data_IF_497527867349
#
_entry.id   IF_497527867349
#
_cell.length_a   1.000
_cell.length_b   1.000
_cell.length_c   1.000
_cell.angle_alpha   90.00
_cell.angle_beta   90.00
_cell.angle_gamma   90.00
#
_symmetry.space_group_name_H-M   'P 1'
#
loop_
_entity.id
_entity.type
_entity.pdbx_description
1 polymer ?
#
# COMPACT_ATOMS: atom_id res chain seq x y z
N UNK A 1 -2.14 10.66 8.10
CA UNK A 1 -3.03 9.82 7.62
C UNK A 1 -3.59 9.99 6.06
N UNK A 2 -2.96 9.00 5.15
CA UNK A 2 -3.43 8.66 3.79
C UNK A 2 -4.46 8.19 3.25
N UNK A 3 -5.17 8.33 2.32
CA UNK A 3 -5.87 7.84 1.34
C UNK A 3 -5.94 7.26 -0.26
N UNK A 4 -5.82 6.16 -0.45
CA UNK A 4 -5.85 5.63 -1.60
C UNK A 4 -6.89 4.45 -1.97
N UNK A 5 -6.12 3.89 -3.28
CA UNK A 5 -6.42 2.20 -3.80
C UNK A 5 -4.83 1.36 -3.34
N UNK A 6 -5.07 0.47 -2.74
CA UNK A 6 -3.83 -0.64 -3.12
C UNK A 6 -3.28 -1.26 -4.37
N UNK A 7 -2.22 -0.75 -4.78
CA UNK A 7 -2.26 -1.15 -5.86
C UNK A 7 -0.80 -2.34 -5.73
N UNK A 8 -0.88 -3.55 -6.68
CA UNK A 8 0.44 -4.00 -6.78
C UNK A 8 1.90 -3.37 -7.47
N UNK A 9 2.50 -3.79 -6.79
CA UNK A 9 4.14 -2.96 -7.45
C UNK A 9 4.93 -3.81 -7.91
N UNK A 10 5.33 -5.28 -7.33
CA UNK A 10 6.38 -6.17 -7.44
C UNK A 10 5.30 -7.36 -7.36
N UNK A 11 5.99 -8.28 -8.37
CA UNK A 11 5.85 -9.67 -8.49
C UNK A 11 6.39 -10.55 -8.72
N UNK A 12 6.19 -12.01 -7.94
CA UNK A 12 7.11 -12.88 -8.14
C UNK A 12 7.00 -13.61 -9.84
N UNK A 13 8.01 -14.69 -10.27
CA UNK A 13 7.92 -15.41 -11.51
C UNK A 13 6.68 -16.03 -11.43
N UNK A 14 6.34 -16.38 -10.96
CA UNK A 14 4.58 -17.02 -10.70
C UNK A 14 3.47 -16.77 -10.79
N UNK A 15 3.95 -15.05 -10.54
CA UNK A 15 2.45 -14.31 -10.76
C UNK A 15 2.14 -13.85 -9.47
N UNK A 16 2.83 -14.59 -8.33
CA UNK A 16 2.28 -13.74 -6.54
C UNK A 16 2.89 -12.14 -6.59
N UNK A 17 2.10 -11.18 -6.25
CA UNK A 17 2.55 -10.24 -5.55
C UNK A 17 3.14 -10.40 -4.46
N UNK A 18 4.23 -9.51 -4.40
CA UNK A 18 5.85 -9.34 -3.14
C UNK A 18 5.09 -7.82 -2.30
N UNK A 19 4.97 -7.25 -2.68
CA UNK A 19 5.13 -5.13 -2.32
C UNK A 19 3.87 -4.95 -3.18
N UNK A 20 2.97 -4.25 -2.21
CA UNK A 20 1.94 -3.25 -2.55
C UNK A 20 2.32 -2.02 -2.53
N UNK A 21 1.49 -0.93 -3.73
CA UNK A 21 1.06 0.60 -2.74
C UNK A 21 0.35 1.42 -2.58
N UNK A 22 -0.09 2.12 -2.15
CA UNK A 22 -0.86 3.26 -1.52
C UNK A 22 -0.56 4.15 -2.93
N UNK A 23 -1.96 4.16 -3.81
CA UNK A 23 -1.72 5.01 -5.09
C UNK A 23 -3.34 6.31 -4.71
N UNK A 24 -2.41 7.67 -4.57
CA UNK A 24 -3.65 8.54 -3.83
C UNK A 24 -4.46 9.35 -5.01
N UNK A 25 -5.26 9.67 -4.98
CA UNK A 25 -5.88 10.61 -5.51
C UNK A 25 -5.21 11.92 -6.43
N UNK A 26 -4.22 12.26 -6.06
CA UNK A 26 -3.09 13.16 -5.96
C UNK A 26 -2.10 12.41 -6.83
N UNK A 27 -2.50 10.91 -7.77
CA UNK A 27 -1.40 10.42 -8.17
C UNK A 27 0.01 10.39 -8.08
N UNK A 28 0.27 10.34 -6.60
CA UNK A 28 1.16 10.08 -5.26
C UNK A 28 0.94 8.67 -5.13
N UNK A 29 2.16 7.82 -5.33
CA UNK A 29 2.37 6.49 -4.72
C UNK A 29 3.31 6.46 -3.68
N UNK A 30 2.91 5.60 -2.61
CA UNK A 30 3.26 5.15 -1.50
C UNK A 30 4.09 3.67 -1.46
N UNK A 31 4.70 3.22 -1.53
CA UNK A 31 5.09 1.47 -1.36
C UNK A 31 5.30 1.28 -0.17
N UNK A 32 4.36 0.24 0.36
CA UNK A 32 4.18 -0.10 1.75
C UNK A 32 5.47 -0.54 2.40
N UNK A 33 5.53 -0.96 3.30
CA UNK A 33 6.90 -1.37 3.89
C UNK A 33 6.36 -2.26 4.29
N UNK A 34 7.52 -3.67 4.66
CA UNK A 34 6.34 -5.31 4.81
C UNK A 34 6.02 -5.38 6.20
N UNK A 35 6.42 -4.67 7.41
CA UNK A 35 6.43 -4.21 8.17
C UNK A 35 5.22 -3.74 9.02
N UNK A 36 4.69 -3.98 10.26
CA UNK A 36 3.34 -3.48 10.85
C UNK A 36 2.49 -4.11 10.03
N UNK A 37 1.81 -3.79 9.61
CA UNK A 37 0.08 -4.10 9.03
C UNK A 37 0.40 -3.77 7.25
N UNK A 38 1.93 -3.88 6.93
CA UNK A 38 2.05 -3.51 5.24
C UNK A 38 1.67 -4.77 4.52
N UNK A 39 1.94 -6.27 5.50
CA UNK A 39 1.98 -7.81 4.88
C UNK A 39 0.50 -7.98 4.61
N UNK A 40 -0.40 -7.13 5.54
CA UNK A 40 -2.00 -7.38 5.47
C UNK A 40 -2.27 -7.10 4.15
N UNK A 41 -1.77 -6.13 4.13
CA UNK A 41 -2.72 -4.94 3.21
C UNK A 41 -2.09 -5.64 1.33
N UNK A 42 -1.20 -6.95 0.90
CA UNK A 42 -1.00 -8.13 -0.21
C UNK A 42 -2.57 -8.50 -0.15
N UNK A 43 -3.86 -8.96 0.77
CA UNK A 43 -4.88 -9.74 0.87
C UNK A 43 -5.96 -8.31 0.14
N UNK A 44 -5.67 -7.18 0.05
CA UNK A 44 -6.62 -5.94 -0.48
C UNK A 44 -5.91 -5.21 -1.47
N UNK A 45 -5.65 -5.87 -2.05
CA UNK A 45 -5.69 -5.69 -3.58
C UNK A 45 -6.60 -4.69 -3.99
N UNK A 46 -6.56 -3.75 -4.96
CA UNK A 46 -7.76 -2.66 -5.59
C UNK A 46 -8.63 -3.00 -4.51
N UNK A 47 -7.92 -2.47 -2.77
CA UNK A 47 -9.36 -1.82 -2.38
C UNK A 47 -8.69 -0.72 -2.02
N UNK A 48 -9.54 0.24 -1.78
CA UNK A 48 -9.84 1.85 -1.50
C UNK A 48 -9.73 1.29 0.28
N UNK A 49 -8.44 2.36 0.85
CA UNK A 49 -8.36 2.14 2.32
C UNK A 49 -7.56 3.36 2.73
N UNK A 50 -7.86 3.45 4.00
CA UNK A 50 -7.47 5.11 4.55
C UNK A 50 -6.36 4.55 5.58
N UNK A 51 -5.06 5.01 5.55
CA UNK A 51 -3.74 4.07 5.91
C UNK A 51 -3.54 5.53 7.36
N UNK A 52 -2.81 5.33 8.63
CA UNK A 52 -2.17 5.47 9.35
C UNK A 52 -0.65 5.18 9.41
N UNK A 53 0.21 6.00 9.24
CA UNK A 53 1.80 5.04 9.27
C UNK A 53 2.85 6.08 9.70
N UNK A 54 4.07 5.69 9.38
CA UNK A 54 4.82 6.96 9.46
C UNK A 54 5.61 6.79 7.70
N UNK A 55 5.92 8.03 7.45
CA UNK A 55 6.12 8.47 5.93
C UNK A 55 7.73 8.69 6.31
N UNK A 56 8.60 7.77 5.41
CA UNK A 56 10.18 7.57 4.75
C UNK A 56 10.62 8.05 3.24
N UNK A 57 11.08 8.85 2.92
CA UNK A 57 11.31 9.87 1.84
C UNK A 57 12.93 9.00 1.53
N UNK A 58 13.12 8.31 0.29
CA UNK A 58 14.76 7.63 0.41
C UNK A 58 14.68 7.66 -1.30
N UNK A 59 16.33 6.74 -1.39
CA UNK A 59 16.88 7.25 -2.81
C UNK A 59 15.68 6.45 -3.58
N UNK A 60 14.87 5.13 -3.45
CA UNK A 60 13.67 5.28 -4.44
C UNK A 60 12.55 5.37 -3.92
N UNK A 61 12.32 6.80 -3.38
CA UNK A 61 11.17 7.01 -3.39
C UNK A 61 10.22 7.37 -2.12
N UNK A 62 9.04 7.51 -2.22
CA UNK A 62 8.26 7.70 -0.46
C UNK A 62 7.86 5.94 -0.24
N UNK A 63 8.29 5.69 1.00
CA UNK A 63 7.79 4.69 1.51
C UNK A 63 6.74 5.01 2.71
N UNK A 64 5.92 4.02 3.22
CA UNK A 64 5.11 4.29 4.37
C UNK A 64 5.36 3.12 5.28
N UNK A 65 5.46 2.96 6.44
CA UNK A 65 4.94 2.03 7.36
C UNK A 65 3.79 2.07 8.29
N UNK A 66 3.03 1.22 7.59
CA UNK A 66 1.23 1.34 8.06
C UNK A 66 1.74 0.80 9.73
N UNK A 67 0.53 1.77 10.34
CA UNK A 67 0.57 1.03 12.16
C UNK A 67 -0.97 1.04 11.76
N UNK A 68 -1.93 1.47 11.21
CA UNK A 68 -3.31 0.99 10.96
C UNK A 68 -3.42 1.15 9.58
N UNK A 69 -4.78 0.66 9.64
CA UNK A 69 -5.76 0.94 8.12
C UNK A 69 -6.91 0.28 8.91
N UNK A 70 -7.85 1.30 7.56
CA UNK A 70 -9.41 0.79 7.45
C UNK A 70 -9.32 0.70 5.82
N UNK A 71 -10.46 -0.31 5.19
CA UNK A 71 -10.98 -0.56 4.32
C UNK A 71 -12.11 0.12 4.05
N UNK A 72 -11.69 1.25 2.99
CA UNK A 72 -13.02 2.26 3.32
C UNK A 72 -14.23 1.33 2.22
N UNK A 73 -13.44 0.94 0.94
CA UNK A 73 -14.60 0.12 -0.17
C UNK A 73 -13.76 -0.95 -1.01
N UNK A 74 -13.97 -1.82 -1.39
CA UNK A 74 -13.86 -3.13 -2.33
C UNK A 74 -14.77 -2.89 -3.06
N UNK A 75 -14.54 -3.77 -4.29
CA UNK A 75 -15.10 -3.72 -5.75
C UNK A 75 -14.90 -5.53 -5.92
N UNK A 76 -16.23 -6.38 -5.46
CA UNK A 76 -16.18 -7.75 -5.67
C UNK A 76 -16.50 -8.23 -6.64
#
# INVERSE_FOLDING_TARGET
MLKGIVIPVDWKKDGAVVAVAISTNKEDEFLVEKEGCGEDLLNHIHAEVEVRGILSIGNDGKRIKITEYKICRTWK
#
